data_IF_446632030221
#
_entry.id   IF_446632030221
#
_cell.length_a   1.000
_cell.length_b   1.000
_cell.length_c   1.000
_cell.angle_alpha   90.00
_cell.angle_beta   90.00
_cell.angle_gamma   90.00
#
_symmetry.space_group_name_H-M   'P 1'
#
loop_
_entity.id
_entity.type
_entity.pdbx_description
1 polymer ?
#
# COMPACT_ATOMS: atom_id res chain seq x y z
N UNK A 1 -1.27 -34.12 11.92
CA UNK A 1 -1.63 -33.56 9.81
C UNK A 1 -2.00 -35.32 10.18
N UNK A 2 -3.51 -34.81 10.23
CA UNK A 2 -3.63 -36.83 10.07
C UNK A 2 -3.71 -37.33 8.35
N UNK A 3 -2.65 -37.98 8.54
CA UNK A 3 -3.03 -38.83 7.25
C UNK A 3 -3.85 -39.68 6.87
N UNK A 4 -5.09 -40.09 6.35
CA UNK A 4 -5.98 -41.06 6.58
C UNK A 4 -5.22 -42.61 5.73
N UNK A 5 -4.41 -42.20 4.90
CA UNK A 5 -3.50 -43.59 4.61
C UNK A 5 -2.25 -42.92 3.94
N UNK A 6 -1.70 -43.16 5.57
CA UNK A 6 -0.26 -42.98 5.57
C UNK A 6 0.77 -43.84 4.91
N UNK A 7 1.50 -42.96 4.27
CA UNK A 7 2.60 -43.76 3.10
C UNK A 7 2.92 -45.11 3.74
N UNK A 8 2.99 -46.41 3.63
CA UNK A 8 3.86 -47.39 4.17
C UNK A 8 5.48 -47.53 3.67
N UNK A 9 5.96 -46.55 3.59
CA UNK A 9 7.74 -46.66 3.43
C UNK A 9 7.57 -47.06 1.79
N UNK A 10 9.04 -47.14 1.18
CA UNK A 10 9.13 -47.51 -0.12
C UNK A 10 10.00 -46.44 -0.58
N UNK A 11 9.66 -46.66 -1.96
CA UNK A 11 9.95 -45.65 -2.85
C UNK A 11 8.91 -44.33 -3.42
N UNK A 12 8.95 -43.43 -3.12
CA UNK A 12 7.59 -42.16 -3.79
C UNK A 12 8.23 -42.25 -5.22
N UNK A 13 7.22 -42.00 -6.09
CA UNK A 13 7.15 -41.73 -7.77
C UNK A 13 6.30 -40.51 -7.73
N UNK A 14 6.43 -39.59 -9.01
CA UNK A 14 5.55 -38.74 -8.89
C UNK A 14 4.37 -38.66 -9.27
N UNK A 15 3.96 -40.44 -9.74
CA UNK A 15 2.26 -40.79 -9.72
C UNK A 15 2.03 -41.01 -8.61
N UNK A 16 2.46 -41.38 -7.41
CA UNK A 16 1.96 -41.55 -5.67
C UNK A 16 1.25 -40.12 -5.37
N UNK A 17 2.21 -39.22 -5.75
CA UNK A 17 1.59 -37.64 -5.57
C UNK A 17 0.37 -37.64 -6.20
N UNK A 18 0.50 -37.72 -7.32
CA UNK A 18 -0.75 -37.63 -8.49
C UNK A 18 -2.29 -38.40 -8.01
N UNK A 19 -1.98 -39.50 -8.06
CA UNK A 19 -2.88 -40.68 -7.01
C UNK A 19 -3.55 -40.14 -6.10
N UNK A 20 -2.66 -39.68 -4.95
CA UNK A 20 -3.02 -39.12 -3.32
C UNK A 20 -4.14 -37.27 -3.85
N UNK A 21 -3.72 -36.64 -4.90
CA UNK A 21 -4.68 -35.85 -5.15
C UNK A 21 -5.57 -36.19 -5.50
N UNK A 22 -5.72 -36.82 -6.94
CA UNK A 22 -6.78 -37.38 -6.97
C UNK A 22 -7.86 -38.30 -5.85
N UNK A 23 -7.29 -39.27 -5.35
CA UNK A 23 -8.13 -39.34 -4.71
C UNK A 23 -8.80 -38.47 -3.94
N UNK A 24 -8.26 -37.61 -2.96
CA UNK A 24 -8.74 -36.75 -1.78
C UNK A 24 -9.83 -35.95 -2.49
N UNK A 25 -9.49 -36.04 -3.53
CA UNK A 25 -10.90 -34.89 -5.05
C UNK A 25 -11.79 -35.28 -5.09
N UNK A 26 -11.87 -36.66 -5.34
CA UNK A 26 -12.50 -37.81 -5.82
C UNK A 26 -13.50 -38.27 -4.08
N UNK A 27 -13.21 -38.18 -3.41
CA UNK A 27 -13.69 -38.46 -2.01
C UNK A 27 -14.07 -37.31 -1.47
N UNK A 28 -13.88 -35.60 -1.54
CA UNK A 28 -14.33 -34.52 -1.58
C UNK A 28 -15.90 -34.44 -2.10
N UNK A 29 -16.07 -34.86 -3.37
CA UNK A 29 -17.10 -34.62 -4.58
C UNK A 29 -17.53 -35.52 -4.06
N UNK A 30 -17.25 -36.83 -3.83
CA UNK A 30 -18.31 -38.15 -3.29
C UNK A 30 -19.10 -37.48 -2.00
N UNK A 31 -18.07 -37.16 -1.08
CA UNK A 31 -18.97 -36.74 0.09
C UNK A 31 -19.64 -35.56 -0.11
N UNK A 32 -19.81 -34.54 -1.02
CA UNK A 32 -20.34 -33.18 -1.60
C UNK A 32 -21.50 -33.89 -2.22
N UNK A 33 -21.75 -34.85 -2.68
CA UNK A 33 -22.53 -35.76 -3.03
C UNK A 33 -23.82 -36.04 -2.61
N UNK A 34 -23.39 -37.00 -1.34
CA UNK A 34 -23.73 -37.49 -0.61
C UNK A 34 -24.53 -37.03 0.63
N UNK A 35 -23.75 -35.77 0.97
CA UNK A 35 -24.21 -35.12 2.17
C UNK A 35 -24.65 -33.18 1.60
N UNK A 36 -24.96 -33.30 0.02
CA UNK A 36 -25.63 -31.91 -0.20
C UNK A 36 -26.54 -31.31 0.39
N UNK A 37 -27.48 -32.04 0.91
CA UNK A 37 -28.44 -31.27 1.71
C UNK A 37 -28.01 -30.72 3.42
N UNK A 38 -27.19 -31.62 3.94
CA UNK A 38 -26.51 -31.35 4.97
C UNK A 38 -25.32 -30.29 5.07
N UNK A 39 -24.90 -30.77 3.54
CA UNK A 39 -24.33 -28.66 3.41
C UNK A 39 -24.81 -27.51 2.96
N UNK A 40 -25.76 -27.95 2.49
CA UNK A 40 -26.58 -26.16 1.84
C UNK A 40 -27.46 -26.05 3.26
N UNK A 41 -27.82 -27.10 3.74
CA UNK A 41 -28.39 -26.30 5.26
C UNK A 41 -27.95 -26.15 6.31
N UNK A 42 -26.36 -26.65 6.55
CA UNK A 42 -25.46 -25.66 7.47
C UNK A 42 -25.23 -24.67 6.73
N UNK A 43 -24.96 -24.48 5.41
CA UNK A 43 -24.84 -23.04 4.71
C UNK A 43 -25.62 -21.66 5.60
N UNK A 44 -27.15 -22.17 4.40
CA UNK A 44 -27.96 -21.83 4.98
C UNK A 44 -28.04 -21.09 6.52
N UNK A 45 -27.81 -21.97 7.35
CA UNK A 45 -27.89 -22.23 8.79
C UNK A 45 -26.78 -21.00 9.29
N UNK A 46 -25.67 -21.30 9.58
CA UNK A 46 -24.29 -20.63 9.08
C UNK A 46 -24.78 -18.75 8.65
N UNK A 47 -25.24 -18.42 7.88
CA UNK A 47 -25.51 -17.18 7.31
C UNK A 47 -26.83 -16.95 7.66
N UNK A 48 -28.12 -17.71 8.38
CA UNK A 48 -29.08 -16.92 9.04
C UNK A 48 -28.25 -16.13 10.66
N UNK A 49 -27.96 -17.32 11.17
CA UNK A 49 -27.35 -17.16 12.79
C UNK A 49 -26.28 -16.04 12.82
N UNK A 50 -25.78 -15.72 11.66
CA UNK A 50 -24.59 -14.43 11.25
C UNK A 50 -25.65 -13.08 11.34
N UNK A 51 -26.73 -13.15 10.56
CA UNK A 51 -27.29 -12.33 10.47
C UNK A 51 -28.24 -11.99 12.24
N UNK A 52 -28.51 -13.04 12.68
CA UNK A 52 -29.38 -12.24 13.79
C UNK A 52 -28.39 -12.11 15.18
N UNK A 53 -27.25 -12.85 15.21
CA UNK A 53 -25.90 -11.99 16.14
C UNK A 53 -25.63 -10.70 15.64
N UNK A 54 -26.13 -10.71 13.94
CA UNK A 54 -25.28 -8.81 13.86
C UNK A 54 -26.89 -7.68 14.18
N UNK A 55 -28.06 -8.07 14.85
CA UNK A 55 -28.69 -7.67 15.31
C UNK A 55 -28.53 -7.55 16.67
N UNK A 56 -28.53 -8.46 17.01
CA UNK A 56 -28.68 -8.96 18.89
C UNK A 56 -27.30 -8.57 19.81
N UNK A 57 -25.82 -8.93 18.70
CA UNK A 57 -24.47 -8.61 19.66
C UNK A 57 -23.45 -7.35 18.80
N UNK A 58 -23.12 -6.82 19.56
CA UNK A 58 -22.06 -6.05 18.88
C UNK A 58 -20.63 -6.61 18.08
N UNK A 59 -20.19 -5.93 17.24
CA UNK A 59 -20.69 -4.80 16.70
C UNK A 59 -21.47 -4.48 15.92
N UNK A 60 -22.76 -3.63 15.90
CA UNK A 60 -23.77 -3.57 14.81
C UNK A 60 -23.88 -2.85 13.59
N UNK A 61 -22.93 -2.17 13.67
CA UNK A 61 -22.11 -2.09 12.16
C UNK A 61 -20.53 -1.23 12.26
N UNK A 62 -20.24 -1.10 11.26
CA UNK A 62 -19.07 -0.24 10.59
C UNK A 62 -19.67 1.13 9.41
N UNK A 63 -19.01 2.48 10.34
CA UNK A 63 -19.29 2.93 9.35
C UNK A 63 -17.90 3.67 8.60
N UNK A 64 -17.62 4.45 7.89
CA UNK A 64 -16.94 4.92 6.52
C UNK A 64 -16.96 6.00 6.20
N UNK A 65 -16.99 7.27 7.13
CA UNK A 65 -17.29 8.81 7.19
C UNK A 65 -17.09 9.10 5.55
N UNK A 66 -17.73 9.60 4.81
CA UNK A 66 -17.57 10.63 3.39
C UNK A 66 -16.53 11.83 3.38
N UNK A 67 -16.95 12.49 4.64
CA UNK A 67 -16.82 13.94 4.73
C UNK A 67 -15.12 13.77 5.54
N UNK A 68 -14.92 12.96 5.82
CA UNK A 68 -13.78 12.53 6.95
C UNK A 68 -12.59 11.82 6.72
N UNK A 69 -12.46 11.94 5.30
CA UNK A 69 -11.12 10.92 5.17
C UNK A 69 -10.04 11.91 4.33
N UNK A 70 -8.99 11.03 4.59
CA UNK A 70 -7.71 11.79 4.16
C UNK A 70 -7.99 11.63 2.64
N UNK A 71 -8.23 10.34 2.03
CA UNK A 71 -8.14 10.01 0.84
C UNK A 71 -9.96 9.47 0.51
N UNK A 72 -10.34 10.11 -0.13
CA UNK A 72 -11.63 9.48 -0.22
C UNK A 72 -11.50 8.24 -1.25
N UNK A 73 -11.31 8.44 -2.24
CA UNK A 73 -10.81 7.59 -3.00
C UNK A 73 -11.21 6.09 -2.78
N UNK A 74 -9.80 6.00 -2.05
CA UNK A 74 -9.18 4.59 -1.54
C UNK A 74 -10.10 4.18 -0.41
N UNK A 75 -10.37 5.27 -0.04
CA UNK A 75 -11.90 4.71 0.96
C UNK A 75 -13.14 4.16 0.42
N UNK A 76 -13.22 4.51 -0.63
CA UNK A 76 -13.79 3.66 -2.03
C UNK A 76 -13.47 2.51 -2.41
N UNK A 77 -12.26 2.75 -2.51
CA UNK A 77 -11.52 1.56 -2.89
C UNK A 77 -11.75 0.06 -2.19
N UNK A 78 -11.73 0.23 -0.51
CA UNK A 78 -12.06 -0.36 0.26
C UNK A 78 -12.98 -1.19 0.04
N UNK A 79 -14.16 0.00 0.27
CA UNK A 79 -15.55 -0.42 0.11
C UNK A 79 -15.72 -1.42 -1.48
N UNK A 80 -15.34 -0.91 -2.65
CA UNK A 80 -15.16 -1.92 -3.53
C UNK A 80 -14.77 -3.41 -3.34
N UNK A 81 -13.72 -3.25 -2.74
CA UNK A 81 -12.81 -4.67 -2.41
C UNK A 81 -13.95 -5.41 -1.37
N UNK A 82 -14.67 -4.98 -0.43
CA UNK A 82 -15.67 -5.34 0.51
C UNK A 82 -16.74 -5.77 -0.44
N UNK A 83 -17.82 -5.05 -1.06
CA UNK A 83 -18.30 -5.34 -2.14
C UNK A 83 -18.42 -6.31 -2.84
N UNK A 84 -17.05 -6.57 -3.34
CA UNK A 84 -17.15 -8.01 -4.12
C UNK A 84 -16.66 -9.12 -3.74
N UNK A 85 -16.11 -9.18 -2.51
CA UNK A 85 -16.24 -9.86 -1.51
C UNK A 85 -17.43 -10.43 -1.00
N UNK A 86 -18.52 -9.69 -1.39
CA UNK A 86 -20.46 -10.44 -1.01
C UNK A 86 -20.64 -9.01 -0.14
N UNK A 87 -20.02 -8.67 1.08
CA UNK A 87 -20.39 -7.37 1.99
C UNK A 87 -21.03 -6.36 0.90
N UNK A 88 -22.39 -6.81 1.50
CA UNK A 88 -23.63 -5.67 1.82
C UNK A 88 -23.31 -4.13 2.70
N UNK A 89 -23.20 -2.90 1.47
CA UNK A 89 -23.02 -1.86 1.99
C UNK A 89 -24.39 -0.36 1.35
N UNK A 90 -24.52 0.25 3.01
CA UNK A 90 -25.84 0.80 2.94
C UNK A 90 -25.08 2.39 2.40
N UNK A 91 -25.87 3.20 2.26
CA UNK A 91 -25.37 4.97 2.34
C UNK A 91 -26.72 5.59 3.16
N UNK A 92 -26.09 6.33 4.28
CA UNK A 92 -26.93 6.77 5.40
C UNK A 92 -28.01 8.27 4.27
N UNK A 93 -29.14 8.05 4.42
CA UNK A 93 -30.24 9.14 3.81
C UNK A 93 -30.11 10.13 4.46
N UNK A 94 -29.66 10.32 5.87
CA UNK A 94 -29.99 11.63 6.79
C UNK A 94 -29.03 11.25 7.88
N UNK A 95 -28.53 12.48 8.50
CA UNK A 95 -27.97 12.38 9.34
C UNK A 95 -28.32 11.54 10.96
N UNK A 96 -27.15 10.81 11.44
CA UNK A 96 -27.49 9.89 12.53
C UNK A 96 -26.67 10.02 13.62
N UNK A 97 -27.22 9.33 14.87
CA UNK A 97 -26.07 9.58 16.10
C UNK A 97 -26.06 7.68 16.12
N UNK A 98 -24.86 7.66 16.17
CA UNK A 98 -24.62 6.12 16.85
C UNK A 98 -23.73 6.00 18.09
N UNK A 99 -24.64 5.60 19.12
CA UNK A 99 -23.69 6.38 20.19
C UNK A 99 -23.56 7.35 20.55
N UNK A 100 -22.46 8.12 20.99
CA UNK A 100 -21.66 9.41 21.45
C UNK A 100 -21.59 10.07 20.20
N UNK A 101 -21.47 9.39 18.99
CA UNK A 101 -20.79 9.71 17.18
C UNK A 101 -21.83 10.41 16.87
N UNK A 102 -21.58 11.54 16.37
CA UNK A 102 -22.90 12.12 14.87
C UNK A 102 -21.88 11.33 13.83
N UNK A 103 -23.05 10.83 12.63
CA UNK A 103 -22.88 10.77 11.35
C UNK A 103 -23.29 11.50 10.70
N UNK A 104 -23.09 11.37 9.18
CA UNK A 104 -23.50 12.36 8.12
C UNK A 104 -24.51 11.78 7.04
N UNK A 105 -25.27 12.47 6.44
CA UNK A 105 -25.85 12.06 5.15
C UNK A 105 -24.94 11.82 4.64
N UNK A 106 -24.96 10.61 4.04
CA UNK A 106 -24.19 10.16 2.72
C UNK A 106 -23.41 9.24 3.28
N UNK A 107 -22.85 8.83 4.54
CA UNK A 107 -22.09 8.45 5.11
C UNK A 107 -22.30 6.69 4.85
N UNK A 108 -20.62 5.92 4.36
CA UNK A 108 -21.34 4.50 3.62
C UNK A 108 -21.26 3.63 5.43
N UNK A 109 -22.64 2.43 5.68
CA UNK A 109 -22.98 1.58 6.89
C UNK A 109 -23.07 0.37 6.36
N UNK A 110 -21.73 -0.10 6.73
CA UNK A 110 -21.59 -1.68 6.48
C UNK A 110 -22.74 -2.17 7.83
N UNK A 111 -23.74 -2.63 7.91
CA UNK A 111 -24.71 -3.64 9.13
C UNK A 111 -23.71 -4.88 8.96
N UNK A 112 -23.64 -5.50 10.33
CA UNK A 112 -23.23 -6.98 10.85
C UNK A 112 -24.49 -7.86 10.91
N UNK A 113 -25.87 -7.33 10.42
CA UNK A 113 -27.10 -8.04 10.77
C UNK A 113 -26.88 -8.78 8.94
N UNK A 114 -26.10 -9.16 8.73
CA UNK A 114 -25.93 -9.48 7.05
C UNK A 114 -25.01 -11.16 7.25
N UNK A 115 -25.12 -11.95 6.25
CA UNK A 115 -24.47 -13.07 6.35
C UNK A 115 -23.27 -13.30 6.39
N UNK A 116 -22.58 -12.23 5.09
CA UNK A 116 -20.72 -11.87 5.58
C UNK A 116 -20.17 -11.16 7.23
N UNK A 117 -21.39 -11.37 8.30
CA UNK A 117 -20.81 -10.90 9.19
C UNK A 117 -19.34 -11.28 9.39
N UNK A 118 -19.05 -12.82 9.73
CA UNK A 118 -17.70 -12.92 10.27
C UNK A 118 -16.46 -12.38 9.18
N UNK A 119 -16.35 -12.43 7.81
CA UNK A 119 -15.81 -11.90 6.84
C UNK A 119 -15.63 -10.32 7.09
N UNK A 120 -16.57 -9.44 7.61
CA UNK A 120 -16.88 -8.22 7.78
C UNK A 120 -15.81 -8.00 8.98
N UNK A 121 -16.03 -8.60 10.26
CA UNK A 121 -15.41 -8.37 11.12
C UNK A 121 -13.99 -8.98 11.11
N UNK A 122 -13.45 -10.15 10.01
CA UNK A 122 -12.29 -10.60 10.27
C UNK A 122 -11.21 -9.48 9.23
N UNK A 123 -11.86 -8.30 8.58
CA UNK A 123 -11.09 -7.31 7.76
C UNK A 123 -11.27 -6.11 8.55
N UNK A 124 -12.37 -5.61 9.33
CA UNK A 124 -12.76 -4.28 9.99
C UNK A 124 -12.35 -4.47 10.93
N UNK A 125 -12.40 -5.24 12.44
CA UNK A 125 -11.74 -5.43 13.31
C UNK A 125 -10.21 -5.38 13.54
N UNK A 126 -10.11 -4.47 14.85
CA UNK A 126 -8.82 -4.24 15.22
C UNK A 126 -8.47 -5.87 15.96
N UNK A 127 -7.36 -6.20 15.89
CA UNK A 127 -6.77 -7.31 16.45
C UNK A 127 -5.79 -7.71 17.39
N UNK A 128 -6.23 -7.25 18.96
CA UNK A 128 -5.54 -7.35 19.63
C UNK A 128 -4.47 -8.85 19.83
N UNK A 129 -3.34 -8.86 19.57
CA UNK A 129 -2.78 -10.98 19.06
C UNK A 129 -2.16 -10.59 20.63
N UNK A 130 -2.44 -12.14 21.57
CA UNK A 130 -2.21 -11.67 23.01
C UNK A 130 -0.62 -12.46 23.06
N UNK A 131 -0.16 -11.48 24.42
CA UNK A 131 1.53 -11.52 24.45
C UNK A 131 1.24 -13.28 25.15
N UNK A 132 2.08 -14.10 24.45
CA UNK A 132 1.87 -15.79 24.79
C UNK A 132 3.91 -15.65 24.96
N UNK A 133 3.85 -16.13 26.36
CA UNK A 133 5.39 -16.73 26.48
C UNK A 133 5.28 -17.99 26.81
N UNK A 134 6.51 -18.73 26.15
CA UNK A 134 6.73 -20.28 26.30
C UNK A 134 7.54 -19.81 28.09
N UNK A 135 6.54 -20.89 28.66
CA UNK A 135 7.06 -21.33 30.11
C UNK A 135 8.25 -21.81 30.16
N UNK A 136 9.19 -22.47 29.85
CA UNK A 136 10.31 -22.61 29.96
C UNK A 136 11.30 -21.66 28.93
N UNK A 137 10.66 -21.11 28.11
CA UNK A 137 12.16 -20.36 27.44
C UNK A 137 12.31 -18.72 27.83
N UNK A 138 11.41 -18.17 28.43
CA UNK A 138 11.08 -16.91 28.77
C UNK A 138 11.10 -16.41 27.63
N UNK A 139 11.13 -16.80 26.05
CA UNK A 139 10.71 -16.18 24.94
C UNK A 139 9.08 -16.14 25.04
N UNK A 140 8.93 -14.39 23.96
CA UNK A 140 7.69 -14.86 23.09
C UNK A 140 7.16 -15.58 21.83
N UNK A 141 6.23 -16.42 21.96
CA UNK A 141 5.67 -16.86 21.01
C UNK A 141 5.38 -16.52 19.85
N UNK A 142 6.14 -16.40 18.48
CA UNK A 142 5.60 -16.01 17.06
C UNK A 142 4.47 -16.19 16.99
N UNK A 143 3.60 -15.43 16.25
CA UNK A 143 2.25 -16.20 15.51
C UNK A 143 3.06 -17.18 14.34
N UNK A 144 1.86 -17.85 13.92
CA UNK A 144 2.31 -18.46 12.47
C UNK A 144 2.36 -17.84 11.10
N UNK A 145 2.13 -16.56 11.11
CA UNK A 145 2.12 -15.86 10.32
C UNK A 145 2.55 -14.39 10.59
N UNK A 146 1.41 -13.20 10.93
CA UNK A 146 1.71 -12.48 11.22
C UNK A 146 0.18 -11.86 12.72
N UNK A 147 0.57 -10.67 13.36
CA UNK A 147 -0.23 -10.57 14.41
C UNK A 147 -1.63 -9.71 14.03
N UNK A 148 -2.00 -9.24 12.87
CA UNK A 148 -2.99 -8.70 12.69
C UNK A 148 -3.01 -8.16 11.55
N UNK A 149 -4.15 -8.48 10.04
CA UNK A 149 -4.72 -7.54 8.75
C UNK A 149 -5.77 -7.02 9.37
N UNK A 150 -5.65 -5.68 9.58
CA UNK A 150 -6.63 -4.25 9.31
C UNK A 150 -6.89 -3.74 8.76
N UNK A 151 -8.02 -4.12 7.53
CA UNK A 151 -7.84 -3.29 6.18
C UNK A 151 -7.94 -1.87 6.04
N UNK A 152 -8.77 -0.89 6.81
CA UNK A 152 -9.03 0.17 6.70
C UNK A 152 -7.89 0.35 7.43
N UNK A 153 -7.15 0.25 8.34
CA UNK A 153 -5.39 1.00 8.67
C UNK A 153 -4.58 0.85 7.57
N UNK A 154 -4.43 -0.68 7.21
CA UNK A 154 -3.51 -1.00 5.74
C UNK A 154 -3.39 0.28 4.38
N UNK A 155 -5.37 0.85 4.83
CA UNK A 155 -5.31 1.53 3.41
C UNK A 155 -5.82 3.36 3.90
N UNK A 156 -5.31 3.62 5.04
CA UNK A 156 -5.10 4.27 5.33
C UNK A 156 -6.56 5.38 5.44
N UNK A 157 -7.92 4.29 5.96
CA UNK A 157 -9.45 4.58 5.59
C UNK A 157 -9.72 4.58 6.91
N UNK A 158 -10.60 6.32 7.50
CA UNK A 158 -11.34 6.24 8.57
C UNK A 158 -12.65 5.01 8.46
N UNK A 159 -12.43 4.45 9.38
CA UNK A 159 -13.38 3.57 9.62
C UNK A 159 -13.94 3.23 11.07
N UNK A 160 -15.01 3.22 12.03
CA UNK A 160 -15.46 3.57 13.14
C UNK A 160 -16.58 2.10 13.11
N UNK A 161 -15.79 1.68 14.13
CA UNK A 161 -16.64 0.32 14.61
C UNK A 161 -17.99 0.94 15.66
N UNK A 162 -19.25 0.31 15.16
CA UNK A 162 -20.38 0.82 16.45
C UNK A 162 -21.09 -0.32 17.22
N UNK A 163 -20.49 -0.26 18.38
CA UNK A 163 -21.10 -1.21 19.34
C UNK A 163 -22.42 -0.73 20.13
N UNK A 164 -23.27 -0.08 19.93
CA UNK A 164 -24.60 0.56 20.20
C UNK A 164 -25.35 0.32 19.45
N UNK A 165 -26.69 0.10 19.23
CA UNK A 165 -27.89 -0.26 18.55
C UNK A 165 -28.18 1.36 17.78
N UNK A 166 -28.48 1.47 16.48
CA UNK A 166 -28.84 2.71 16.09
C UNK A 166 -29.81 2.45 14.78
N UNK A 167 -30.76 3.72 14.65
CA UNK A 167 -31.82 3.83 13.50
C UNK A 167 -31.17 5.02 12.63
N UNK A 168 -31.18 4.54 11.41
CA UNK A 168 -31.38 5.29 10.36
C UNK A 168 -31.97 4.36 9.12
N UNK A 169 -32.44 5.87 8.00
CA UNK A 169 -32.57 5.01 6.52
C UNK A 169 -31.73 4.67 6.01
N UNK A 170 -31.50 4.00 5.58
CA UNK A 170 -30.30 3.31 4.85
C UNK A 170 -30.76 3.40 3.22
N UNK A 171 -30.28 3.79 1.88
CA UNK A 171 -30.06 3.03 0.44
C UNK A 171 -29.12 2.10 0.49
N UNK A 172 -29.44 1.22 0.11
CA UNK A 172 -28.70 -0.07 -0.56
C UNK A 172 -27.54 0.33 -1.61
N UNK A 173 -26.25 0.12 -1.69
CA UNK A 173 -25.48 0.71 -2.61
C UNK A 173 -24.23 -1.15 -3.04
N UNK A 174 -25.55 -1.30 -4.69
CA UNK A 174 -24.90 -2.37 -4.70
C UNK A 174 -23.30 -2.09 -5.60
N UNK A 175 -22.98 -0.31 -5.52
CA UNK A 175 -21.78 -0.49 -5.78
C UNK A 175 -21.62 0.71 -5.24
N UNK A 176 -20.65 1.62 -4.31
CA UNK A 176 -20.67 2.95 -3.91
C UNK A 176 -20.29 3.54 -5.29
N UNK A 177 -20.96 4.58 -5.53
CA UNK A 177 -21.25 5.44 -6.87
C UNK A 177 -19.62 6.38 -7.29
N UNK A 178 -18.53 6.60 -8.13
CA UNK A 178 -17.86 7.34 -7.83
C UNK A 178 -17.80 8.55 -8.01
N UNK A 179 -17.52 9.26 -6.45
CA UNK A 179 -17.32 10.73 -6.18
C UNK A 179 -17.55 11.38 -8.10
N UNK A 180 -18.14 12.36 -8.69
CA UNK A 180 -17.88 12.96 -9.73
C UNK A 180 -16.82 13.85 -9.51
N UNK A 181 -16.06 13.42 -10.23
CA UNK A 181 -14.60 14.33 -10.00
C UNK A 181 -15.07 15.68 -10.16
N UNK A 182 -14.90 17.04 -9.57
CA UNK A 182 -14.95 17.84 -9.46
C UNK A 182 -13.91 19.20 -10.38
N UNK A 183 -14.55 19.49 -11.41
CA UNK A 183 -13.64 20.62 -12.16
C UNK A 183 -14.06 21.66 -11.65
N UNK A 184 -13.43 22.71 -11.22
CA UNK A 184 -14.02 24.10 -10.81
C UNK A 184 -13.12 24.85 -11.23
N UNK A 185 -14.57 25.12 -12.67
CA UNK A 185 -14.10 26.20 -13.64
C UNK A 185 -13.51 27.39 -13.65
N UNK A 186 -12.72 27.92 -13.81
CA UNK A 186 -12.68 29.52 -13.76
C UNK A 186 -11.83 30.12 -15.17
N UNK A 187 -12.12 30.78 -16.40
CA UNK A 187 -11.69 30.95 -17.57
C UNK A 187 -10.70 31.12 -17.51
N UNK A 188 -9.87 30.59 -18.05
CA UNK A 188 -8.72 31.07 -18.34
C UNK A 188 -7.21 31.08 -17.25
N UNK A 189 -7.35 30.25 -16.35
CA UNK A 189 -5.86 30.42 -15.28
C UNK A 189 -5.64 28.71 -14.94
N UNK A 190 -4.29 28.25 -14.28
CA UNK A 190 -3.72 27.39 -14.45
C UNK A 190 -4.23 26.48 -13.43
N UNK A 191 -4.21 24.73 -13.42
CA UNK A 191 -4.67 24.07 -12.63
C UNK A 191 -4.19 23.64 -10.97
N UNK A 192 -4.93 23.34 -10.14
CA UNK A 192 -4.38 23.00 -8.65
C UNK A 192 -4.71 20.84 -8.70
N UNK A 193 -4.23 20.40 -8.43
CA UNK A 193 -4.36 18.87 -7.76
C UNK A 193 -3.66 18.64 -6.65
N UNK A 194 -4.83 18.57 -5.88
CA UNK A 194 -4.02 18.33 -4.11
C UNK A 194 -3.53 16.89 -4.18
N UNK A 195 -2.32 16.81 -3.45
CA UNK A 195 -1.21 15.40 -3.57
C UNK A 195 -2.03 14.37 -2.87
N UNK A 196 -2.84 14.38 -2.31
CA UNK A 196 -3.52 13.85 -0.92
C UNK A 196 -4.09 12.00 -1.70
N UNK A 197 -4.30 12.22 -3.05
CA UNK A 197 -4.76 10.91 -3.49
C UNK A 197 -3.72 10.03 -4.44
N UNK A 198 -3.92 8.53 -4.09
CA UNK A 198 -2.71 7.63 -5.12
C UNK A 198 -2.97 8.20 -6.28
N UNK A 199 -4.29 8.47 -6.59
CA UNK A 199 -4.37 8.64 -7.99
C UNK A 199 -3.72 9.94 -8.94
N UNK A 200 -3.58 10.59 -8.16
CA UNK A 200 -2.72 12.25 -8.65
C UNK A 200 -1.52 11.31 -8.98
N UNK A 201 -0.64 10.28 -8.56
CA UNK A 201 0.60 9.80 -9.50
C UNK A 201 0.14 9.27 -11.21
N UNK A 202 -1.21 8.80 -11.01
CA UNK A 202 -1.47 8.80 -12.16
C UNK A 202 -1.56 9.57 -13.12
N UNK A 203 -2.27 10.79 -13.39
CA UNK A 203 -2.60 11.79 -13.36
C UNK A 203 -1.21 12.40 -13.85
N UNK A 204 0.29 12.55 -13.10
CA UNK A 204 1.34 12.86 -13.25
C UNK A 204 1.78 12.20 -13.92
N UNK A 205 1.96 10.85 -14.07
CA UNK A 205 2.69 9.97 -14.98
C UNK A 205 2.32 10.70 -16.32
N UNK A 206 0.78 10.20 -16.83
CA UNK A 206 0.27 10.70 -18.13
C UNK A 206 0.90 11.78 -18.49
N UNK A 207 0.51 13.29 -18.26
CA UNK A 207 1.07 14.35 -18.08
C UNK A 207 2.85 14.44 -18.54
N UNK A 208 3.52 13.41 -17.65
CA UNK A 208 4.51 14.21 -17.64
C UNK A 208 5.43 12.95 -18.79
N UNK A 209 4.66 11.72 -19.20
CA UNK A 209 5.45 11.16 -20.48
C UNK A 209 4.95 11.54 -21.86
N UNK A 210 3.45 12.40 -21.87
CA UNK A 210 3.15 13.66 -22.59
C UNK A 210 4.37 14.66 -22.85
N UNK A 211 5.48 15.07 -22.20
CA UNK A 211 6.18 16.16 -22.17
C UNK A 211 5.61 16.83 -21.28
N UNK A 212 4.72 17.27 -21.00
CA UNK A 212 3.59 17.99 -20.08
C UNK A 212 4.62 18.94 -19.30
N UNK A 213 4.63 20.06 -18.43
CA UNK A 213 5.55 20.87 -17.65
C UNK A 213 4.55 20.34 -16.70
N UNK A 214 4.86 19.93 -15.35
CA UNK A 214 4.38 19.56 -14.37
C UNK A 214 5.14 20.03 -13.19
N UNK A 215 4.40 20.56 -11.93
CA UNK A 215 5.23 20.92 -10.86
C UNK A 215 4.61 20.62 -9.49
N UNK A 216 5.17 20.54 -8.99
CA UNK A 216 5.35 20.54 -7.31
C UNK A 216 5.17 21.70 -6.24
N UNK A 217 4.21 22.25 -5.78
CA UNK A 217 4.77 23.56 -5.06
C UNK A 217 5.26 23.19 -3.73
N UNK A 218 6.35 24.38 -3.17
CA UNK A 218 7.47 24.12 -2.46
C UNK A 218 6.51 24.83 -1.00
N UNK A 219 5.89 26.00 -1.17
CA UNK A 219 5.02 26.18 -0.16
C UNK A 219 3.50 26.28 -0.22
N UNK A 220 3.03 26.31 1.06
CA UNK A 220 1.39 26.42 1.34
C UNK A 220 0.78 27.34 -0.03
N UNK A 221 0.05 27.11 -0.83
CA UNK A 221 -0.88 28.07 -1.22
C UNK A 221 -3.02 28.09 -0.45
N UNK A 222 -2.43 29.52 0.01
CA UNK A 222 -4.26 29.97 0.25
C UNK A 222 -4.68 30.09 -1.40
N UNK A 223 -5.93 29.49 -1.47
CA UNK A 223 -7.64 30.03 -2.65
C UNK A 223 -8.27 30.03 -1.98
N UNK A 224 -8.97 31.00 -2.32
CA UNK A 224 -10.48 31.03 -1.87
C UNK A 224 -11.04 30.21 -0.40
N UNK A 225 -10.27 30.61 0.56
CA UNK A 225 -10.71 29.91 1.81
C UNK A 225 -10.05 28.58 2.26
N UNK A 226 -9.20 27.86 0.99
CA UNK A 226 -8.86 26.56 0.99
C UNK A 226 -7.36 26.21 1.21
N UNK A 227 -7.32 25.38 2.05
CA UNK A 227 -5.43 25.60 2.16
C UNK A 227 -5.18 24.50 1.18
N UNK A 228 -4.15 24.64 0.15
CA UNK A 228 -3.30 23.44 -0.64
C UNK A 228 -1.51 23.61 -0.04
N UNK A 229 -1.53 22.23 0.60
CA UNK A 229 -0.45 22.04 1.09
C UNK A 229 0.58 21.98 0.14
N UNK A 230 1.91 22.05 0.70
CA UNK A 230 3.08 21.75 -0.01
C UNK A 230 3.24 20.62 -0.57
N UNK A 231 3.47 20.13 -1.96
CA UNK A 231 3.30 18.75 -3.01
C UNK A 231 2.15 19.31 -3.37
N UNK A 232 1.72 19.79 -3.45
CA UNK A 232 0.35 20.55 -4.61
C UNK A 232 1.07 20.57 -6.07
N UNK A 233 -0.05 19.34 -6.78
CA UNK A 233 0.73 19.33 -8.04
C UNK A 233 0.20 20.18 -9.09
N UNK A 234 0.76 21.48 -9.70
CA UNK A 234 0.40 22.70 -10.46
C UNK A 234 0.68 22.28 -11.84
N UNK A 235 0.00 22.36 -12.58
CA UNK A 235 -0.15 22.52 -14.02
C UNK A 235 -0.70 23.72 -15.18
N UNK A 236 0.33 24.50 -15.30
CA UNK A 236 -0.09 25.45 -16.49
C UNK A 236 -0.79 25.44 -17.14
N UNK A 237 -1.84 25.95 -17.85
CA UNK A 237 -3.03 26.10 -18.22
C UNK A 237 -2.78 25.72 -19.49
N UNK A 238 -1.62 26.09 -20.76
CA UNK A 238 -1.00 26.05 -21.36
C UNK A 238 -0.54 24.71 -22.18
N UNK A 239 -0.23 23.87 -20.58
CA UNK A 239 -0.04 22.41 -21.25
C UNK A 239 -0.75 21.03 -21.59
N UNK A 240 -2.17 21.84 -21.09
CA UNK A 240 -3.07 20.84 -21.44
C UNK A 240 -4.25 21.79 -21.92
N UNK A 241 -5.18 20.83 -22.78
CA UNK A 241 -6.68 21.21 -23.22
C UNK A 241 -7.17 20.79 -21.93
N UNK A 242 -8.38 21.69 -21.77
CA UNK A 242 -9.64 22.36 -21.11
C UNK A 242 -10.66 20.77 -20.94
N UNK A 243 -10.44 20.18 -21.84
CA UNK A 243 -11.40 19.26 -22.20
C UNK A 243 -10.47 17.51 -21.61
N UNK A 244 -9.27 18.06 -22.27
CA UNK A 244 -8.14 16.55 -21.96
C UNK A 244 -8.55 16.73 -20.59
N UNK A 245 -8.10 18.17 -19.58
CA UNK A 245 -8.09 17.68 -17.98
C UNK A 245 -9.47 17.54 -17.55
N UNK A 246 -10.52 18.04 -18.17
CA UNK A 246 -11.59 17.31 -17.79
C UNK A 246 -11.71 15.93 -17.73
N UNK A 247 -11.61 15.20 -18.89
CA UNK A 247 -11.61 13.58 -18.75
C UNK A 247 -10.58 13.37 -18.17
N UNK A 248 -9.56 13.40 -17.75
CA UNK A 248 -8.57 12.67 -16.45
C UNK A 248 -9.06 13.05 -15.39
N UNK A 249 -9.63 14.15 -15.01
CA UNK A 249 -10.35 14.67 -14.02
C UNK A 249 -11.55 13.72 -13.60
N UNK A 250 -12.42 13.27 -14.36
CA UNK A 250 -13.44 12.58 -14.74
C UNK A 250 -12.51 11.08 -14.32
N UNK A 251 -11.88 10.58 -15.17
CA UNK A 251 -11.67 9.04 -15.49
C UNK A 251 -10.62 8.91 -13.74
N UNK A 252 -10.28 9.99 -13.27
CA UNK A 252 -9.07 9.49 -12.49
C UNK A 252 -9.96 9.55 -10.93
N UNK A 253 -11.27 10.25 -11.22
CA UNK A 253 -11.70 10.55 -9.81
C UNK A 253 -11.46 11.40 -9.16
N UNK A 254 -10.17 12.39 -9.50
CA UNK A 254 -9.50 13.73 -9.03
C UNK A 254 -10.21 14.96 -9.05
N UNK A 255 -9.76 15.92 -8.00
CA UNK A 255 -10.54 17.04 -7.97
C UNK A 255 -9.70 18.16 -8.51
N UNK A 256 -9.98 18.88 -9.41
CA UNK A 256 -9.20 20.12 -9.74
C UNK A 256 -9.78 21.28 -9.74
N UNK A 257 -9.20 22.01 -9.43
CA UNK A 257 -9.55 23.16 -9.09
C UNK A 257 -8.28 24.30 -10.15
N UNK A 258 -9.08 25.25 -11.05
CA UNK A 258 -8.58 26.37 -12.00
C UNK A 258 -8.20 27.18 -10.60
N UNK A 259 -7.30 28.42 -11.07
CA UNK A 259 -7.14 29.70 -10.40
C UNK A 259 -7.40 30.12 -11.32
N UNK A 260 -7.49 31.83 -10.44
CA UNK A 260 -7.98 32.43 -12.02
C UNK A 260 -6.63 33.13 -12.57
N UNK A 261 -7.14 33.29 -14.01
CA UNK A 261 -5.56 34.32 -14.78
C UNK A 261 -5.57 35.39 -13.96
N UNK A 262 -4.41 35.71 -13.58
CA UNK A 262 -4.19 37.26 -13.23
C UNK A 262 -4.65 38.20 -14.12
N UNK A 263 -6.02 38.74 -13.68
CA UNK A 263 -6.07 40.37 -14.63
C UNK A 263 -5.21 41.21 -13.97
N UNK A 264 -5.06 42.07 -15.08
CA UNK A 264 -3.91 43.26 -14.73
C UNK A 264 -4.83 43.37 -13.40
N UNK A 265 -4.39 44.37 -12.74
CA UNK A 265 -4.72 44.91 -11.20
C UNK A 265 -5.57 45.99 -11.54
N UNK A 266 -6.72 45.96 -11.62
CA UNK A 266 -7.44 47.20 -11.29
C UNK A 266 -8.32 46.74 -9.89
N UNK A 267 -7.98 47.73 -9.19
CA UNK A 267 -8.69 47.99 -7.70
C UNK A 267 -8.37 47.46 -6.60
N UNK A 268 -7.42 48.28 -5.90
CA UNK A 268 -7.04 48.19 -3.94
C UNK A 268 -8.20 47.08 -3.72
N UNK A 269 -7.89 46.33 -3.32
CA UNK A 269 -8.60 45.38 -2.34
C UNK A 269 -8.71 44.13 -1.73
N UNK A 270 -8.03 43.14 -2.50
CA UNK A 270 -7.99 41.91 -2.59
C UNK A 270 -6.03 41.49 -1.91
N UNK A 271 -6.37 41.20 -0.92
CA UNK A 271 -4.91 40.31 -0.03
C UNK A 271 -4.58 39.59 -1.30
N UNK A 272 -3.10 40.14 -2.01
CA UNK A 272 -1.85 39.66 -2.29
C UNK A 272 -1.93 38.41 -3.12
N UNK A 273 -2.78 38.30 -4.18
CA UNK A 273 -2.52 37.11 -5.04
C UNK A 273 -0.95 36.51 -5.91
N UNK A 274 -0.16 38.14 -5.77
CA UNK A 274 0.88 38.37 -6.30
C UNK A 274 2.31 37.80 -5.91
N UNK A 275 2.31 36.54 -4.93
CA UNK A 275 3.69 36.09 -5.03
C UNK A 275 4.08 34.71 -5.90
N UNK A 276 5.47 34.86 -6.65
CA UNK A 276 5.25 33.73 -7.68
C UNK A 276 5.50 32.47 -6.66
N UNK A 277 5.18 31.95 -7.48
CA UNK A 277 4.71 30.37 -6.45
C UNK A 277 6.30 29.65 -7.07
N UNK A 278 6.92 29.02 -5.74
CA UNK A 278 7.71 28.50 -6.10
C UNK A 278 7.89 26.57 -6.19
N UNK A 279 7.99 26.35 -6.97
CA UNK A 279 7.97 24.86 -7.35
C UNK A 279 8.97 24.06 -8.19
N UNK A 280 9.13 22.52 -7.47
CA UNK A 280 9.67 21.27 -8.17
C UNK A 280 9.35 21.37 -9.55
N UNK A 281 10.26 21.63 -10.81
CA UNK A 281 9.59 21.03 -12.13
C UNK A 281 9.85 19.49 -11.93
N UNK A 282 9.11 19.14 -12.79
CA UNK A 282 9.21 17.97 -12.28
C UNK A 282 9.16 16.90 -13.21
N UNK A 283 10.37 16.10 -13.72
CA UNK A 283 10.58 15.13 -14.68
C UNK A 283 10.49 13.61 -14.72
N UNK A 284 9.44 13.27 -16.37
CA UNK A 284 9.84 11.63 -16.11
C UNK A 284 10.74 10.81 -15.53
N UNK A 285 11.10 10.07 -14.27
CA UNK A 285 12.50 9.39 -14.06
C UNK A 285 12.46 8.15 -14.72
N UNK A 286 13.78 8.04 -15.19
CA UNK A 286 14.64 6.67 -15.69
C UNK A 286 14.89 5.95 -14.53
N UNK A 287 13.66 5.34 -14.08
CA UNK A 287 13.78 4.13 -13.15
C UNK A 287 14.15 2.59 -13.76
N UNK A 288 15.45 2.03 -13.00
CA UNK A 288 15.68 0.62 -12.65
C UNK A 288 14.94 0.04 -11.89
N UNK A 289 14.46 -1.33 -11.39
CA UNK A 289 14.15 -2.12 -10.89
C UNK A 289 15.24 -3.44 -10.88
N UNK A 290 16.00 -3.52 -9.82
CA UNK A 290 17.04 -5.01 -9.88
C UNK A 290 16.09 -6.07 -10.10
N UNK A 291 16.17 -7.06 -10.86
CA UNK A 291 16.04 -8.06 -10.72
C UNK A 291 16.72 -9.20 -11.26
N UNK A 292 16.87 -10.11 -9.57
CA UNK A 292 17.62 -11.07 -9.71
C UNK A 292 17.49 -12.45 -10.57
N UNK A 293 18.46 -12.95 -10.55
CA UNK A 293 17.93 -14.53 -11.38
C UNK A 293 16.96 -15.84 -10.36
N UNK A 294 17.37 -15.49 -8.92
CA UNK A 294 16.64 -16.01 -7.99
C UNK A 294 15.56 -15.13 -7.98
N UNK A 295 14.50 -16.57 -7.57
CA UNK A 295 12.83 -15.65 -7.52
C UNK A 295 12.45 -14.67 -6.10
N UNK A 296 12.48 -13.73 -6.46
CA UNK A 296 11.85 -12.35 -5.08
C UNK A 296 10.89 -12.25 -5.60
N UNK A 297 9.93 -11.94 -4.25
CA UNK A 297 8.35 -12.16 -4.22
C UNK A 297 8.54 -10.44 -4.40
N UNK A 298 9.26 -9.83 -3.58
CA UNK A 298 8.84 -8.35 -3.21
C UNK A 298 9.26 -7.54 -4.59
N UNK A 299 10.30 -7.74 -5.29
CA UNK A 299 10.64 -7.32 -7.10
C UNK A 299 9.16 -7.29 -7.21
N UNK A 300 8.40 -8.72 -8.04
CA UNK A 300 7.48 -9.05 -8.22
C UNK A 300 6.14 -8.12 -7.85
N UNK A 301 6.18 -7.47 -6.34
CA UNK A 301 4.72 -6.84 -5.86
C UNK A 301 5.32 -5.23 -6.25
N UNK A 302 7.01 -4.94 -6.04
CA UNK A 302 7.12 -3.32 -6.52
C UNK A 302 7.15 -3.18 -7.95
N UNK A 303 7.25 -4.83 -8.84
CA UNK A 303 7.34 -4.43 -10.33
C UNK A 303 5.50 -4.21 -10.67
N UNK A 304 4.98 -4.39 -9.65
CA UNK A 304 3.12 -4.60 -9.96
C UNK A 304 2.90 -2.94 -9.85
N UNK A 305 3.24 -2.66 -8.63
CA UNK A 305 2.99 -1.03 -7.81
C UNK A 305 3.44 -0.39 -9.12
N UNK A 306 4.73 -0.18 -9.30
CA UNK A 306 5.51 0.63 -10.39
C UNK A 306 4.14 0.37 -11.80
N UNK A 307 4.08 -0.69 -12.31
CA UNK A 307 2.81 -0.73 -13.56
C UNK A 307 1.46 -0.40 -13.57
N UNK A 308 0.79 -0.31 -11.97
CA UNK A 308 -0.19 0.15 -11.42
C UNK A 308 -0.64 1.70 -11.30
N UNK A 309 0.78 2.11 -11.37
CA UNK A 309 1.11 4.07 -11.05
C UNK A 309 1.47 4.16 -12.64
N UNK A 310 1.67 3.47 -13.47
CA UNK A 310 1.91 3.64 -14.78
C UNK A 310 3.56 4.37 -14.84
N UNK A 311 4.36 4.15 -13.84
CA UNK A 311 5.98 4.17 -13.77
C UNK A 311 6.48 3.19 -15.00
N UNK A 312 7.17 4.41 -15.79
CA UNK A 312 8.12 3.88 -16.54
C UNK A 312 9.47 3.00 -16.25
N UNK A 313 9.92 1.89 -16.14
CA UNK A 313 10.49 1.08 -15.66
C UNK A 313 11.66 0.57 -16.44
N UNK A 314 13.13 -0.07 -16.35
CA UNK A 314 13.63 -1.21 -16.77
C UNK A 314 14.13 -2.31 -15.81
N UNK A 315 13.72 -3.59 -16.23
CA UNK A 315 14.27 -4.62 -15.13
C UNK A 315 15.88 -4.49 -15.31
N UNK A 316 16.39 -4.69 -14.39
CA UNK A 316 18.00 -4.77 -14.30
C UNK A 316 18.73 -5.40 -13.68
N UNK A 317 19.71 -6.43 -14.62
CA UNK A 317 20.13 -7.23 -14.38
C UNK A 317 21.40 -7.00 -14.09
N UNK A 318 22.53 -8.44 -13.45
CA UNK A 318 23.58 -8.75 -12.96
C UNK A 318 24.35 -7.90 -13.72
N UNK A 319 24.66 -8.39 -15.26
CA UNK A 319 25.87 -8.45 -16.40
C UNK A 319 25.34 -6.42 -16.43
N UNK A 320 24.32 -6.46 -16.27
CA UNK A 320 24.22 -4.39 -16.68
C UNK A 320 24.82 -3.78 -15.89
N UNK A 321 24.61 -4.51 -14.30
CA UNK A 321 25.09 -3.70 -12.92
C UNK A 321 26.88 -3.39 -13.45
N UNK A 322 27.44 -4.88 -13.31
CA UNK A 322 29.02 -5.38 -13.02
C UNK A 322 29.35 -4.43 -14.29
N UNK A 323 28.45 -4.17 -15.68
CA UNK A 323 29.01 -3.51 -16.64
C UNK A 323 29.00 -1.83 -16.62
N UNK A 324 28.94 -1.21 -15.52
CA UNK A 324 28.43 -0.32 -14.52
C UNK A 324 28.43 1.02 -15.72
N UNK A 325 28.42 2.43 -15.74
CA UNK A 325 28.09 3.16 -16.25
C UNK A 325 26.34 3.45 -16.11
N UNK A 326 25.75 3.25 -15.25
CA UNK A 326 24.27 3.23 -15.25
C UNK A 326 24.07 4.48 -14.85
N UNK A 327 24.28 5.84 -14.83
CA UNK A 327 23.82 7.05 -14.69
C UNK A 327 23.49 7.77 -16.35
N UNK A 328 24.23 6.81 -17.22
CA UNK A 328 23.98 6.94 -18.70
C UNK A 328 22.41 6.51 -18.49
N UNK A 329 22.06 6.09 -18.25
CA UNK A 329 20.66 5.15 -18.63
C UNK A 329 19.30 5.59 -17.82
N UNK A 330 19.89 5.86 -16.10
CA UNK A 330 18.84 5.92 -15.52
C UNK A 330 19.23 6.55 -14.48
N UNK A 331 18.09 6.94 -13.91
CA UNK A 331 18.16 8.35 -12.47
C UNK A 331 17.71 7.80 -11.58
N UNK A 332 17.03 6.66 -10.91
CA UNK A 332 17.22 5.73 -9.85
C UNK A 332 17.18 4.33 -10.48
N UNK A 333 17.45 3.95 -9.12
CA UNK A 333 17.53 1.91 -8.71
C UNK A 333 16.93 1.58 -7.88
N UNK A 334 15.83 0.79 -7.78
CA UNK A 334 15.12 0.36 -6.82
C UNK A 334 16.18 -1.34 -6.66
N UNK A 335 16.46 -1.54 -5.39
CA UNK A 335 16.82 -2.50 -4.90
C UNK A 335 15.39 -3.50 -4.36
N UNK A 336 14.83 -4.32 -4.56
CA UNK A 336 13.80 -4.97 -4.04
C UNK A 336 14.28 -5.60 -2.77
N UNK A 337 13.60 -6.03 -1.78
CA UNK A 337 13.56 -6.80 0.08
C UNK A 337 14.45 -7.78 -0.49
N UNK A 338 15.91 -7.80 -0.34
CA UNK A 338 16.52 -8.99 -0.17
C UNK A 338 18.16 -8.51 0.37
N UNK A 339 18.66 -9.66 1.39
CA UNK A 339 19.86 -10.11 1.97
C UNK A 339 21.22 -9.71 1.15
N UNK A 340 21.60 -8.77 1.88
CA UNK A 340 23.17 -8.04 1.00
C UNK A 340 23.96 -9.31 0.29
N UNK A 341 24.49 -10.38 0.80
CA UNK A 341 25.07 -12.03 0.40
C UNK A 341 24.15 -12.62 -0.84
N UNK A 342 22.24 -12.32 -1.11
CA UNK A 342 21.76 -12.30 -2.64
C UNK A 342 21.88 -11.82 -3.16
N UNK A 343 22.06 -10.50 -2.90
CA UNK A 343 22.52 -9.48 -3.84
C UNK A 343 23.86 -9.62 -4.36
N UNK A 344 24.90 -9.71 -3.71
CA UNK A 344 26.17 -9.87 -3.98
C UNK A 344 26.81 -10.72 -4.28
N UNK A 345 26.25 -12.50 -4.23
CA UNK A 345 26.31 -13.78 -5.01
C UNK A 345 25.07 -14.00 -6.14
N UNK A 346 24.30 -14.00 -5.63
CA UNK A 346 23.40 -14.12 -6.29
C UNK A 346 22.62 -15.24 -5.90
N UNK A 347 23.06 -15.82 -4.74
CA UNK A 347 22.51 -17.38 -4.17
C UNK A 347 22.04 -17.24 -2.92
N UNK A 348 20.52 -17.56 -2.77
CA UNK A 348 19.41 -17.85 -1.55
C UNK A 348 20.40 -18.89 -0.25
N UNK A 349 20.56 -19.80 -0.60
CA UNK A 349 21.44 -20.45 0.00
C UNK A 349 22.65 -20.71 -0.11
N UNK A 350 23.80 -21.00 0.95
CA UNK A 350 25.22 -21.07 0.53
C UNK A 350 25.36 -22.61 -0.19
N UNK A 351 24.65 -23.32 0.14
CA UNK A 351 23.96 -24.90 -0.15
C UNK A 351 22.65 -25.14 -1.31
N UNK A 352 22.55 -25.90 -2.53
CA UNK A 352 21.51 -26.08 -2.82
C UNK A 352 21.16 -27.21 -2.10
N UNK A 353 19.48 -27.00 -2.38
CA UNK A 353 18.32 -28.43 -1.47
C UNK A 353 17.76 -28.51 -2.83
N UNK A 354 16.68 -29.47 -2.12
CA UNK A 354 15.71 -30.20 -2.91
C UNK A 354 14.65 -29.05 -3.50
N UNK A 355 14.29 -28.02 -2.49
CA UNK A 355 13.66 -27.06 -2.95
C UNK A 355 14.16 -25.57 -3.28
N UNK A 356 15.49 -25.97 -3.44
CA UNK A 356 16.06 -24.30 -4.03
C UNK A 356 17.73 -25.02 -4.91
N UNK A 357 16.92 -25.56 -6.04
CA UNK A 357 18.17 -26.73 -6.35
C UNK A 357 18.93 -25.46 -7.15
N UNK A 358 19.98 -26.04 -7.38
CA UNK A 358 21.27 -25.34 -7.90
C UNK A 358 21.24 -24.65 -9.52
N UNK A 359 20.56 -23.36 -9.49
CA UNK A 359 20.46 -22.50 -11.15
C UNK A 359 21.64 -22.74 -12.02
N UNK A 360 21.41 -23.17 -13.49
CA UNK A 360 22.34 -22.99 -14.39
C UNK A 360 23.33 -22.03 -14.42
N UNK A 361 24.87 -22.64 -14.80
CA UNK A 361 26.28 -21.60 -14.68
C UNK A 361 25.72 -20.06 -14.83
N UNK A 362 24.93 -19.77 -15.98
CA UNK A 362 25.03 -18.33 -16.41
C UNK A 362 24.09 -17.52 -14.84
N UNK A 363 23.41 -18.54 -14.67
CA UNK A 363 22.46 -17.83 -13.27
C UNK A 363 23.30 -17.50 -11.95
N UNK A 364 23.97 -18.02 -11.97
CA UNK A 364 24.87 -18.27 -10.65
C UNK A 364 25.61 -16.93 -10.22
N UNK A 365 25.40 -15.91 -10.35
CA UNK A 365 26.67 -14.86 -9.96
C UNK A 365 25.72 -13.57 -10.03
N UNK A 366 25.56 -13.21 -8.94
CA UNK A 366 24.89 -11.82 -8.27
C UNK A 366 25.93 -10.64 -8.83
N UNK A 367 25.93 -10.01 -8.00
CA UNK A 367 26.12 -8.34 -8.50
C UNK A 367 27.62 -8.19 -8.60
N UNK A 368 28.23 -9.08 -7.71
CA UNK A 368 29.73 -9.17 -7.05
C UNK A 368 30.64 -7.64 -6.81
N UNK A 369 31.77 -7.84 -6.39
CA UNK A 369 32.77 -6.49 -6.04
C UNK A 369 32.51 -5.67 -7.40
N UNK A 370 32.49 -5.50 -8.35
CA UNK A 370 32.09 -5.02 -9.61
C UNK A 370 31.07 -4.34 -9.81
N UNK A 371 29.72 -5.12 -9.19
CA UNK A 371 28.37 -4.30 -9.23
C UNK A 371 28.50 -3.18 -8.04
N UNK A 372 28.92 -3.85 -6.66
CA UNK A 372 29.39 -2.94 -5.52
C UNK A 372 29.69 -1.54 -6.13
N UNK A 373 31.04 -1.43 -7.15
CA UNK A 373 31.86 0.09 -7.31
C UNK A 373 30.89 0.34 -8.64
N UNK A 374 29.68 -0.03 -9.08
CA UNK A 374 29.50 0.21 -10.09
C UNK A 374 28.37 1.24 -9.29
N UNK A 375 27.50 0.80 -8.70
CA UNK A 375 26.13 1.01 -7.80
C UNK A 375 26.96 2.92 -7.18
N UNK A 376 27.93 2.26 -6.58
CA UNK A 376 28.59 3.23 -5.83
C UNK A 376 28.45 4.81 -6.26
N UNK A 377 29.48 4.12 -7.39
CA UNK A 377 29.88 5.15 -8.69
C UNK A 377 28.75 6.06 -9.20
N UNK A 378 27.36 5.19 -9.83
CA UNK A 378 26.01 5.68 -10.13
C UNK A 378 25.69 7.14 -8.72
N UNK A 379 25.61 6.19 -7.49
CA UNK A 379 24.84 7.61 -6.53
C UNK A 379 25.70 8.56 -6.70
N UNK A 380 27.48 8.39 -5.84
CA UNK A 380 28.12 9.22 -6.54
C UNK A 380 27.98 10.29 -7.63
N UNK A 381 27.60 10.11 -8.44
CA UNK A 381 27.39 11.01 -10.13
C UNK A 381 26.01 11.52 -9.17
N UNK A 382 25.31 11.42 -8.21
CA UNK A 382 24.28 12.06 -8.24
C UNK A 382 22.95 10.54 -8.74
N UNK A 383 22.89 9.97 -9.20
CA UNK A 383 21.94 8.66 -9.38
C UNK A 383 21.61 8.52 -7.96
N UNK A 384 20.12 8.12 -7.67
CA UNK A 384 18.96 7.80 -6.78
C UNK A 384 19.06 6.02 -6.27
N UNK A 385 19.67 5.90 -5.10
CA UNK A 385 19.24 4.25 -4.79
C UNK A 385 18.22 4.23 -3.89
N UNK A 386 17.51 3.27 -4.07
CA UNK A 386 15.99 3.22 -3.43
C UNK A 386 16.58 1.38 -2.69
N UNK A 387 16.74 1.46 -2.03
CA UNK A 387 16.50 -0.11 -0.85
C UNK A 387 15.36 -0.02 -0.39
N UNK A 388 14.94 -1.54 -0.09
CA UNK A 388 13.62 -1.78 -0.16
C UNK A 388 14.00 -3.07 1.67
N UNK A 389 13.39 -3.24 2.65
CA UNK A 389 13.47 -4.17 3.44
C UNK A 389 15.22 -4.17 3.66
N UNK A 390 15.42 -5.79 3.53
CA UNK A 390 17.16 -5.99 3.98
C UNK A 390 18.31 -5.35 2.63
N UNK A 391 17.63 -5.10 2.15
CA UNK A 391 18.29 -4.28 1.23
C UNK A 391 19.07 -2.78 1.34
N UNK A 392 18.38 -2.36 2.88
CA UNK A 392 19.25 -1.30 3.18
C UNK A 392 20.48 -1.97 4.22
N UNK A 393 20.57 -2.96 4.56
CA UNK A 393 22.36 -4.01 4.87
C UNK A 393 23.09 -3.27 3.91
N UNK A 394 22.75 -3.72 2.87
CA UNK A 394 23.63 -3.95 1.74
C UNK A 394 24.09 -2.56 1.16
N UNK A 395 23.13 -1.21 1.45
CA UNK A 395 23.56 0.22 1.20
C UNK A 395 24.11 0.15 2.35
N UNK A 396 24.00 -0.34 3.73
CA UNK A 396 25.05 -0.05 5.15
C UNK A 396 26.48 -0.65 5.15
N UNK A 397 26.38 -1.87 4.62
CA UNK A 397 27.99 -2.93 4.36
C UNK A 397 28.42 -2.36 3.27
N UNK A 398 28.19 -1.95 2.26
CA UNK A 398 28.57 -2.26 1.02
C UNK A 398 29.08 -0.87 0.30
N UNK A 399 28.42 0.28 0.44
CA UNK A 399 28.05 1.52 -0.15
C UNK A 399 28.41 2.38 1.00
N UNK A 400 28.25 2.01 2.58
CA UNK A 400 29.09 2.99 3.69
C UNK A 400 28.18 4.07 4.02
N UNK A 401 26.39 3.86 3.99
CA UNK A 401 25.39 4.65 3.94
C UNK A 401 25.50 4.34 5.85
N UNK A 402 25.86 5.87 6.75
CA UNK A 402 25.97 6.32 7.75
C UNK A 402 24.89 5.84 8.46
N UNK A 403 24.06 4.82 8.70
CA UNK A 403 23.32 4.47 8.94
C UNK A 403 23.35 3.19 10.12
N UNK A 404 22.40 2.72 11.04
CA UNK A 404 22.41 1.07 11.36
C UNK A 404 21.42 0.68 11.80
N UNK A 405 21.84 -0.53 11.29
CA UNK A 405 20.00 -1.46 11.77
C UNK A 405 20.24 -1.80 13.03
N UNK A 406 19.62 -1.46 14.01
CA UNK A 406 19.52 -1.97 15.32
C UNK A 406 18.28 -2.84 15.96
N UNK A 407 18.13 -3.92 14.64
CA UNK A 407 17.51 -4.89 14.76
C UNK A 407 18.44 -5.94 14.16
N UNK A 408 19.32 -5.77 13.77
CA UNK A 408 20.10 -6.70 13.18
C UNK A 408 20.91 -8.21 13.92
N UNK A 409 21.02 -7.97 15.03
CA UNK A 409 21.85 -8.59 16.11
C UNK A 409 21.16 -8.66 17.20
N UNK A 410 19.34 -8.04 17.69
CA UNK A 410 18.74 -8.33 18.42
C UNK A 410 17.98 -9.59 18.52
N UNK A 411 18.47 -10.27 19.49
CA UNK A 411 17.42 -11.67 19.93
C UNK A 411 15.93 -11.31 20.19
N UNK A 412 15.17 -11.94 20.37
CA UNK A 412 13.58 -12.21 19.97
C UNK A 412 13.19 -11.22 21.49
N UNK A 413 14.29 -11.55 22.77
CA UNK A 413 13.86 -11.11 24.01
C UNK A 413 14.25 -9.57 24.04
N UNK A 414 14.61 -9.15 23.36
CA UNK A 414 15.52 -7.32 23.16
C UNK A 414 14.57 -6.88 22.02
N UNK A 415 14.22 -7.15 21.16
CA UNK A 415 13.16 -6.75 20.10
C UNK A 415 12.20 -8.15 19.64
N UNK A 416 10.66 -7.98 20.36
CA UNK A 416 9.76 -8.48 19.47
C UNK A 416 8.72 -8.00 18.86
N UNK A 417 8.70 -8.04 17.37
CA UNK A 417 7.78 -7.35 16.97
C UNK A 417 6.99 -8.36 15.46
N UNK A 418 6.77 -9.10 15.59
CA UNK A 418 6.21 -10.26 14.67
C UNK A 418 5.17 -9.18 13.78
N UNK A 419 5.24 -9.34 12.71
CA UNK A 419 4.28 -8.98 11.40
C UNK A 419 3.11 -8.05 11.76
N UNK A 420 3.30 -6.97 12.56
CA UNK A 420 2.35 -5.89 13.10
C UNK A 420 2.10 -4.56 12.54
N UNK A 421 1.13 -4.16 12.69
CA UNK A 421 0.58 -3.10 12.07
C UNK A 421 1.26 -1.55 13.22
N UNK A 422 2.06 -0.98 12.49
CA UNK A 422 2.38 0.48 13.64
C UNK A 422 2.21 1.48 13.11
N UNK A 423 1.49 2.62 14.06
CA UNK A 423 1.70 4.14 13.82
C UNK A 423 2.91 4.32 13.55
N UNK A 424 3.16 5.40 12.09
CA UNK A 424 4.39 6.03 12.35
C UNK A 424 3.70 7.40 11.91
N UNK A 425 4.98 8.44 12.39
CA UNK A 425 4.73 9.93 12.26
C UNK A 425 5.55 10.58 11.28
N UNK A 426 4.76 10.96 10.02
CA UNK A 426 4.73 11.18 9.25
C UNK A 426 5.15 12.67 9.17
N UNK A 427 6.39 13.48 8.65
CA UNK A 427 6.58 15.04 8.42
C UNK A 427 6.05 14.86 6.60
N UNK A 428 5.11 15.98 7.24
CA UNK A 428 4.41 15.89 5.29
C UNK A 428 4.83 17.54 4.87
N UNK A 429 5.81 17.81 5.24
CA UNK A 429 6.50 19.21 4.76
C UNK A 429 7.91 18.81 4.40
N UNK A 430 8.06 17.46 3.97
CA UNK A 430 9.50 16.80 3.81
C UNK A 430 9.10 15.89 1.72
N UNK A 431 9.46 16.55 0.92
CA UNK A 431 9.37 15.95 -0.35
C UNK A 431 8.74 14.54 -0.71
N UNK A 432 9.45 14.03 0.01
CA UNK A 432 9.10 12.20 0.39
C UNK A 432 7.53 12.17 0.76
N UNK A 433 7.15 12.60 1.72
CA UNK A 433 6.04 12.86 2.43
C UNK A 433 5.35 13.70 2.02
N UNK A 434 5.00 14.23 0.83
CA UNK A 434 4.28 15.21 0.21
C UNK A 434 2.39 14.37 -0.15
N UNK A 435 1.06 14.77 0.20
CA UNK A 435 0.46 14.53 0.30
C UNK A 435 0.11 13.13 1.36
N UNK A 436 1.13 12.60 2.55
CA UNK A 436 0.68 11.68 3.61
C UNK A 436 0.00 12.71 4.52
N UNK A 437 -1.28 11.90 5.43
CA UNK A 437 -0.99 12.73 6.71
C UNK A 437 0.19 12.67 7.73
N UNK A 438 -0.28 13.25 8.77
CA UNK A 438 0.69 13.01 9.97
C UNK A 438 1.10 12.02 11.02
N UNK A 439 -0.23 11.05 10.36
CA UNK A 439 0.33 9.68 10.94
C UNK A 439 -0.18 8.95 9.78
N UNK A 440 0.04 7.72 9.96
CA UNK A 440 -0.12 6.57 8.95
C UNK A 440 0.60 5.05 9.48
N UNK A 441 -0.36 3.97 9.00
CA UNK A 441 -0.20 2.65 9.46
C UNK A 441 1.23 1.96 8.82
N UNK A 442 1.89 1.62 9.09
CA UNK A 442 2.74 0.50 8.57
C UNK A 442 2.76 -1.35 8.95
N UNK A 443 3.20 -2.00 8.14
CA UNK A 443 3.19 -3.24 8.20
C UNK A 443 4.39 -3.25 8.42
N UNK A 444 4.96 -4.17 9.75
CA UNK A 444 6.56 -4.22 10.33
C UNK A 444 6.72 -5.63 9.93
N UNK A 445 7.71 -6.13 9.39
CA UNK A 445 7.73 -7.64 8.96
C UNK A 445 8.88 -8.30 9.13
N UNK A 446 9.59 -8.45 9.63
CA UNK A 446 11.29 -8.45 9.93
C UNK A 446 12.05 -7.86 9.10
N UNK A 447 11.58 -6.66 8.94
CA UNK A 447 12.49 -5.74 8.12
C UNK A 447 13.71 -4.97 9.27
N UNK A 448 14.45 -3.83 8.23
CA UNK A 448 15.56 -3.44 9.57
C UNK A 448 14.72 -2.33 10.02
N UNK A 449 15.52 -1.66 11.30
CA UNK A 449 14.86 -0.31 12.03
C UNK A 449 16.01 0.26 11.98
N UNK A 450 15.99 1.11 11.34
CA UNK A 450 17.60 2.33 10.58
C UNK A 450 17.75 3.49 11.96
N UNK A 451 18.66 3.54 12.14
CA UNK A 451 19.42 4.31 13.00
C UNK A 451 20.29 5.48 12.13
N UNK A 452 20.07 6.70 12.44
CA UNK A 452 21.22 7.31 11.81
C UNK A 452 22.43 7.45 12.39
N UNK A 453 23.45 7.10 11.73
CA UNK A 453 24.55 7.74 12.85
C UNK A 453 25.34 8.63 13.56
N UNK A 454 24.48 9.73 12.74
CA UNK A 454 24.78 11.10 13.24
C UNK A 454 23.37 11.45 13.03
N UNK A 455 23.29 12.61 13.81
CA UNK A 455 21.96 12.83 14.19
C UNK A 455 21.67 13.86 12.84
N UNK A 456 20.45 13.23 11.94
CA UNK A 456 19.92 13.93 11.16
C UNK A 456 18.69 14.26 11.49
N UNK A 457 18.40 15.79 11.62
CA UNK A 457 16.83 16.16 11.62
C UNK A 457 15.68 15.32 11.03
N UNK A 458 15.12 14.64 11.98
CA UNK A 458 13.63 14.11 12.06
C UNK A 458 13.21 13.04 11.08
N UNK A 459 12.99 11.96 12.14
CA UNK A 459 11.65 11.27 11.93
C UNK A 459 11.87 10.40 13.24
N UNK A 460 10.77 10.44 13.61
CA UNK A 460 10.90 9.13 15.00
C UNK A 460 9.20 8.34 14.70
N UNK A 461 9.17 7.13 15.28
CA UNK A 461 8.40 5.79 15.11
C UNK A 461 7.59 6.17 16.63
N UNK A 462 6.44 6.36 17.12
CA UNK A 462 6.10 6.52 18.20
C UNK A 462 4.99 5.13 18.18
N UNK A 463 5.30 3.56 19.29
CA UNK A 463 4.81 2.59 19.16
C UNK A 463 3.04 3.12 19.41
N UNK A 464 2.25 2.13 18.77
CA UNK A 464 0.64 2.08 19.00
C UNK A 464 0.73 1.94 20.13
#
# INVERSE_FOLDING_TARGET
MNVLEPWPGGWWHLRDAVDYHLATTFSLLDLAAREKESIIYNFCKMNLDAIEKGKTEPPFAFVVPRHDQHDPITARKMLDILSRGGVEIHQAEADFWAGNRQFKRGDYVILLSQPFRAYVKALLEHKPYPEWTAVLEKAPVPPGDVTGWTLPLMMGVNCVRIDTPFEVELGSVNSPRPQRAKVLRRRGGDYLVRHRTNRSFILLNRLLQEGKKVYWLRDTLELRGSTYAPGTIYIPLKQIDPNKMSFLAQELAVTVEQRAATARPRDHDALSETRPLKGFRLKPPRIALYQPWTANVDEGWTRFLLEQFEFRYQSLYNARIRKGGLQGDFDAIILPDMPPEEILSGRATPEPDIYTPRPPKPYLRGVGEEGVKALQEFVRKGGTLIALGSACDFAIERLGLPAQDVTKNASAAEFFCPGSLLRVVVDPTEPLAYGMPDNAAVMFTNGPVLRPKYWARRTGVPAL
#
